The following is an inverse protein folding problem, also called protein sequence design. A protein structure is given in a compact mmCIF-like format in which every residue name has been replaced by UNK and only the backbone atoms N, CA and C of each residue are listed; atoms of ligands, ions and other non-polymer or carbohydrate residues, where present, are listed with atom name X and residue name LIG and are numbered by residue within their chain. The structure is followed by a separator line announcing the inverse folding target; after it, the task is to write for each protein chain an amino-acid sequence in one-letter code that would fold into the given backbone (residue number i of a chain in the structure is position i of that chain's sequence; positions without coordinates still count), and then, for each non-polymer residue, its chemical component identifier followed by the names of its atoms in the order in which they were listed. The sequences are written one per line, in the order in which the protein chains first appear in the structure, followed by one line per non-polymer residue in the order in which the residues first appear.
data_IF_160206449261
#
_entry.id   IF_160206449261
#
_cell.length_a   1.000
_cell.length_b   1.000
_cell.length_c   1.000
_cell.angle_alpha   90.00
_cell.angle_beta   90.00
_cell.angle_gamma   90.00
#
_symmetry.space_group_name_H-M   'P 1'
#
loop_
_entity.id
_entity.type
_entity.pdbx_description
1 polymer ?
#
# COMPACT_ATOMS: atom_id res chain seq x y z
N UNK A 1 -0.65 -18.23 -15.67
CA UNK A 1 -0.63 -19.57 -14.41
C UNK A 1 -1.12 -19.31 -12.97
N UNK A 2 -2.15 -19.00 -12.63
CA UNK A 2 -2.49 -19.10 -11.18
C UNK A 2 -2.53 -19.81 -10.34
N UNK A 3 -1.17 -20.66 -10.39
CA UNK A 3 -0.99 -21.34 -9.20
C UNK A 3 0.32 -21.08 -9.13
N UNK A 4 1.08 -20.47 -8.94
CA UNK A 4 2.79 -19.70 -8.53
C UNK A 4 2.43 -18.77 -7.41
N UNK A 5 2.51 -19.52 -6.07
CA UNK A 5 2.26 -18.56 -4.42
C UNK A 5 2.93 -17.46 -5.18
N UNK A 6 3.34 -16.33 -5.35
CA UNK A 6 4.87 -15.78 -5.85
C UNK A 6 4.80 -14.35 -5.55
N UNK A 7 4.90 -13.39 -4.81
CA UNK A 7 5.14 -12.36 -5.78
C UNK A 7 5.83 -11.39 -6.81
N UNK A 8 4.93 -11.03 -7.38
CA UNK A 8 5.05 -10.61 -9.08
C UNK A 8 4.94 -9.20 -8.67
N UNK A 9 6.17 -8.16 -9.80
CA UNK A 9 5.46 -7.17 -10.49
C UNK A 9 5.50 -6.97 -11.80
N UNK A 10 4.42 -5.89 -11.71
CA UNK A 10 3.63 -5.60 -13.53
C UNK A 10 3.97 -4.43 -13.53
N UNK A 11 5.06 -4.30 -14.81
CA UNK A 11 5.08 -2.78 -15.77
C UNK A 11 3.47 -2.50 -15.87
N UNK A 12 3.01 -1.50 -15.54
CA UNK A 12 1.31 -0.78 -15.97
C UNK A 12 1.78 -0.66 -17.49
N UNK A 13 2.77 -0.32 -18.18
CA UNK A 13 2.72 0.28 -19.57
C UNK A 13 1.93 -1.02 -20.37
N UNK A 14 2.78 -2.21 -20.27
CA UNK A 14 3.23 -3.14 -20.92
C UNK A 14 2.68 -4.36 -20.40
N UNK A 15 1.96 -4.67 -19.28
CA UNK A 15 1.32 -5.75 -18.52
C UNK A 15 2.54 -6.69 -18.33
N UNK A 16 3.84 -6.48 -18.81
CA UNK A 16 4.79 -7.45 -18.45
C UNK A 16 4.66 -7.84 -16.77
N UNK A 17 4.71 -9.07 -16.45
CA UNK A 17 4.79 -9.48 -14.96
C UNK A 17 6.29 -10.25 -14.93
N UNK A 18 7.36 -9.45 -13.95
CA UNK A 18 8.45 -10.16 -13.61
C UNK A 18 8.10 -10.72 -12.03
N UNK A 19 8.21 -12.36 -12.27
CA UNK A 19 8.53 -13.07 -10.39
C UNK A 19 10.24 -12.25 -9.79
N UNK A 20 9.26 -11.68 -8.55
CA UNK A 20 10.01 -11.39 -7.61
C UNK A 20 10.81 -12.94 -6.67
N UNK A 21 9.60 -13.54 -6.41
CA UNK A 21 9.77 -14.91 -5.52
C UNK A 21 8.72 -14.97 -4.63
N UNK A 22 8.46 -16.53 -4.28
CA UNK A 22 7.83 -17.10 -3.34
C UNK A 22 7.14 -16.27 -2.08
N UNK A 23 5.76 -16.57 -1.50
CA UNK A 23 5.37 -16.19 -0.87
C UNK A 23 5.78 -17.27 0.50
N UNK A 24 6.45 -18.73 0.03
CA UNK A 24 6.89 -19.30 1.27
C UNK A 24 5.72 -20.30 1.77
N UNK A 25 4.50 -20.03 0.94
CA UNK A 25 3.72 -21.41 1.54
C UNK A 25 1.87 -21.12 0.62
N UNK A 26 1.64 -22.31 0.77
CA UNK A 26 0.40 -22.24 -0.15
C UNK A 26 -0.72 -21.10 0.33
N UNK A 27 -1.10 -20.65 -0.40
CA UNK A 27 -2.54 -19.92 0.13
C UNK A 27 -3.49 -20.16 -0.79
N UNK A 28 -4.80 -19.85 -0.51
CA UNK A 28 -5.89 -20.37 -1.04
C UNK A 28 -7.04 -18.97 -1.19
N UNK A 29 -6.59 -18.29 -1.28
CA UNK A 29 -7.63 -16.47 -1.16
C UNK A 29 -6.42 -15.55 -0.42
N UNK A 30 -6.24 -14.69 -1.71
CA UNK A 30 -5.72 -12.95 -1.29
C UNK A 30 -6.63 -12.03 -1.03
N UNK A 31 -7.02 -11.62 -0.08
CA UNK A 31 -7.96 -10.51 0.23
C UNK A 31 -7.46 -8.86 0.37
N UNK A 32 -6.41 -9.11 -0.13
CA UNK A 32 -5.93 -7.66 -0.71
C UNK A 32 -4.30 -7.25 -0.10
N UNK A 33 -4.08 -6.27 -1.03
CA UNK A 33 -2.11 -6.39 -0.74
C UNK A 33 -2.69 -4.65 -1.25
N UNK A 34 -1.66 -4.29 -0.33
CA UNK A 34 -0.81 -2.84 -0.11
C UNK A 34 -0.16 -2.49 -0.26
N UNK A 35 0.47 -1.33 -0.40
CA UNK A 35 2.17 -0.58 0.43
C UNK A 35 2.10 0.58 1.23
N UNK A 36 2.65 0.68 1.73
CA UNK A 36 2.69 2.01 2.93
C UNK A 36 3.80 3.16 2.18
N UNK A 37 2.95 3.91 2.02
CA UNK A 37 3.98 4.87 0.78
C UNK A 37 4.77 5.60 1.80
N UNK A 38 4.59 5.57 3.43
CA UNK A 38 5.29 6.13 4.35
C UNK A 38 6.14 5.34 5.04
N UNK A 39 6.16 4.18 5.28
CA UNK A 39 7.29 3.22 5.58
C UNK A 39 8.06 2.38 4.67
N UNK A 40 7.05 2.06 3.48
CA UNK A 40 7.42 0.98 2.47
C UNK A 40 7.48 -0.14 2.81
N UNK A 41 6.44 -0.73 3.98
CA UNK A 41 6.04 -2.06 4.30
C UNK A 41 4.79 -2.37 3.47
N UNK A 42 5.00 -3.56 2.77
CA UNK A 42 3.98 -4.25 2.41
C UNK A 42 2.69 -4.99 2.95
N UNK A 43 1.34 -4.99 3.03
CA UNK A 43 0.65 -5.77 3.69
C UNK A 43 -0.22 -6.59 2.83
N UNK A 44 -0.69 -8.16 3.20
CA UNK A 44 -1.33 -8.36 2.50
C UNK A 44 -2.36 -9.58 3.33
N UNK A 45 -3.30 -9.38 2.95
CA UNK A 45 -4.51 -10.30 4.00
C UNK A 45 -4.58 -11.42 3.06
N UNK A 46 -3.87 -13.00 3.79
CA UNK A 46 -4.02 -13.97 3.30
C UNK A 46 -4.61 -15.03 3.79
N UNK A 47 -5.20 -15.97 3.03
CA UNK A 47 -5.70 -17.49 3.58
C UNK A 47 -4.94 -18.87 3.25
N UNK A 48 -4.11 -19.31 4.18
CA UNK A 48 -3.58 -20.47 4.03
C UNK A 48 -4.19 -21.66 4.06
N UNK A 49 -3.44 -22.67 2.69
CA UNK A 49 -4.60 -24.25 2.79
C UNK A 49 -4.08 -24.46 4.54
N UNK A 50 -5.37 -24.87 4.96
CA UNK A 50 -5.90 -25.70 6.29
C UNK A 50 -6.04 -24.55 7.54
N UNK A 51 -5.97 -23.12 7.31
CA UNK A 51 -5.93 -21.77 7.61
C UNK A 51 -7.56 -21.89 7.97
N UNK A 52 -7.78 -21.38 9.05
CA UNK A 52 -9.12 -20.64 9.81
C UNK A 52 -9.42 -19.20 9.33
N UNK A 53 -9.90 -18.93 8.79
CA UNK A 53 -9.85 -17.23 8.17
C UNK A 53 -8.84 -16.24 7.62
N UNK A 54 -8.78 -15.44 7.22
CA UNK A 54 -8.04 -14.55 6.54
C UNK A 54 -6.72 -13.86 8.01
N UNK A 55 -5.90 -14.36 7.60
CA UNK A 55 -4.21 -13.47 8.62
C UNK A 55 -4.09 -12.37 7.69
N UNK A 56 -3.03 -11.90 8.48
CA UNK A 56 -2.67 -10.44 8.22
C UNK A 56 -0.98 -10.25 8.31
N UNK A 57 -0.26 -10.29 7.02
CA UNK A 57 0.80 -10.53 6.69
C UNK A 57 1.68 -9.56 6.19
N UNK A 58 3.19 -9.23 6.72
CA UNK A 58 3.83 -8.33 5.56
C UNK A 58 4.59 -9.22 4.75
N UNK A 59 4.80 -8.53 3.86
CA UNK A 59 5.49 -9.30 2.36
C UNK A 59 6.86 -8.37 2.32
N UNK A 60 7.87 -9.13 2.45
CA UNK A 60 9.31 -8.54 1.78
C UNK A 60 9.15 -8.44 0.35
N UNK A 61 9.18 -7.32 0.12
CA UNK A 61 9.15 -6.69 -1.43
C UNK A 61 10.65 -7.46 -2.15
N UNK A 62 11.16 -7.22 -2.16
CA UNK A 62 12.44 -8.06 -2.47
C UNK A 62 12.76 -9.44 -2.80
N UNK A 63 11.94 -10.20 -2.19
CA UNK A 63 11.86 -11.82 -1.46
C UNK A 63 11.00 -12.44 -1.88
N UNK A 64 9.81 -11.61 -1.70
CA UNK A 64 8.63 -12.20 -2.15
C UNK A 64 8.04 -12.99 -0.38
N UNK A 65 8.71 -13.32 0.11
CA UNK A 65 8.53 -14.12 1.74
C UNK A 65 7.42 -13.35 2.75
N UNK A 66 6.52 -14.38 2.88
CA UNK A 66 5.61 -13.48 3.56
C UNK A 66 5.50 -13.57 5.24
N UNK A 67 5.58 -12.95 6.19
CA UNK A 67 5.29 -12.81 7.57
C UNK A 67 4.35 -12.79 8.36
N UNK A 68 3.58 -13.57 8.92
CA UNK A 68 1.90 -13.40 9.65
C UNK A 68 2.45 -12.38 10.79
N UNK A 69 1.38 -11.58 10.91
CA UNK A 69 0.81 -10.72 11.90
C UNK A 69 -0.18 -10.92 12.95
N UNK A 70 -0.43 -11.70 12.35
CA UNK A 70 -1.99 -12.59 13.20
C UNK A 70 -3.24 -12.76 12.39
N UNK A 71 -4.10 -13.03 12.66
CA UNK A 71 -5.92 -13.69 12.20
C UNK A 71 -6.37 -11.94 12.31
N UNK A 72 -6.98 -11.63 11.11
CA UNK A 72 -7.87 -10.81 10.83
C UNK A 72 -9.24 -11.13 11.69
N UNK A 73 -9.87 -10.25 12.42
CA UNK A 73 -11.52 -10.64 13.00
C UNK A 73 -10.93 -11.99 13.82
N UNK A 74 -12.56 -13.11 13.81
CA UNK A 74 -12.86 -13.99 14.69
C UNK A 74 -12.09 -15.30 14.24
N UNK A 75 -11.28 -15.05 13.30
CA UNK A 75 -10.86 -16.38 12.07
C UNK A 75 -12.26 -17.27 11.70
N UNK A 76 -12.81 -16.83 11.84
CA UNK A 76 -14.52 -17.50 11.33
C UNK A 76 -13.81 -17.25 9.39
N UNK A 77 -14.16 -18.85 8.84
CA UNK A 77 -14.03 -18.35 7.56
C UNK A 77 -15.04 -17.76 6.67
N UNK A 78 -16.33 -17.68 7.40
CA UNK A 78 -17.21 -16.45 7.16
C UNK A 78 -17.22 -14.82 7.50
N UNK A 79 -15.72 -14.51 7.89
CA UNK A 79 -15.30 -13.17 7.98
C UNK A 79 -14.45 -13.18 6.67
N UNK A 80 -15.37 -13.05 5.67
CA UNK A 80 -14.75 -12.36 4.29
C UNK A 80 -13.68 -10.80 4.68
N UNK A 81 -12.68 -10.72 4.24
CA UNK A 81 -12.18 -9.62 4.43
C UNK A 81 -12.45 -9.12 2.88
N UNK A 82 -13.11 -8.04 2.73
CA UNK A 82 -13.23 -7.95 1.43
C UNK A 82 -12.27 -6.48 0.69
N UNK A 83 -11.76 -6.09 1.50
CA UNK A 83 -10.82 -5.03 0.79
C UNK A 83 -9.51 -4.86 1.81
N UNK A 84 -8.65 -4.33 1.69
CA UNK A 84 -7.67 -3.79 2.68
C UNK A 84 -6.31 -3.09 1.54
N UNK A 85 -6.57 -2.01 2.59
CA UNK A 85 -5.59 -0.79 2.44
C UNK A 85 -4.54 -0.19 3.70
N UNK A 86 -3.83 0.69 3.07
CA UNK A 86 -3.01 1.01 4.01
C UNK A 86 -3.38 2.37 4.33
N UNK A 87 -3.85 3.29 5.45
CA UNK A 87 -4.57 4.56 5.32
C UNK A 87 -3.33 5.11 4.81
N UNK A 88 -4.17 6.43 3.97
CA UNK A 88 -3.11 7.29 3.37
C UNK A 88 -1.84 8.30 4.22
N UNK A 89 -0.93 8.85 3.92
CA UNK A 89 -0.05 9.85 4.71
C UNK A 89 -0.64 10.43 4.50
N UNK A 90 -1.01 11.55 5.07
CA UNK A 90 -1.42 13.06 5.40
C UNK A 90 -0.53 13.84 4.57
N UNK A 91 -0.57 13.92 3.11
CA UNK A 91 0.11 14.95 1.65
C UNK A 91 -0.38 16.22 2.53
N UNK A 92 0.61 17.34 2.78
CA UNK A 92 0.27 18.50 2.57
C UNK A 92 0.24 18.77 1.57
N UNK A 93 -1.04 19.66 1.30
CA UNK A 93 -1.65 19.76 -0.04
C UNK A 93 -0.61 21.20 -0.75
N UNK A 94 -0.05 20.20 -2.34
CA UNK A 94 0.58 21.30 -3.03
C UNK A 94 0.02 22.79 -3.33
N UNK A 95 -1.81 22.66 -3.55
CA UNK A 95 -2.11 23.90 -3.12
C UNK A 95 -2.05 24.67 -1.85
N UNK A 96 -1.65 24.02 -0.96
CA UNK A 96 -1.83 24.71 0.13
C UNK A 96 -0.76 25.72 0.36
N UNK A 97 0.67 24.94 0.29
CA UNK A 97 2.05 25.69 -0.59
C UNK A 97 1.96 26.45 -1.38
N UNK A 98 1.33 26.35 -2.09
CA UNK A 98 1.65 27.49 -3.43
C UNK A 98 0.57 28.68 -2.47
N UNK A 99 -0.58 28.12 -1.97
CA UNK A 99 -1.46 29.60 -1.72
C UNK A 99 -0.37 30.31 -0.72
N UNK A 100 -0.18 29.47 0.27
CA UNK A 100 0.76 30.42 0.92
C UNK A 100 2.15 31.43 0.29
N UNK A 101 2.78 30.67 -0.42
CA UNK A 101 3.77 31.36 -1.97
C UNK A 101 3.04 32.38 -2.47
N UNK A 102 1.91 32.47 -3.01
CA UNK A 102 0.98 33.31 -3.55
C UNK A 102 0.54 34.09 -2.80
N UNK A 103 0.69 34.22 -1.57
CA UNK A 103 -0.13 35.02 -0.84
C UNK A 103 1.16 35.89 -0.07
N UNK A 104 2.36 35.32 -0.18
CA UNK A 104 3.84 36.13 0.74
C UNK A 104 4.02 37.18 -0.87
N UNK A 105 4.30 36.50 -1.39
CA UNK A 105 4.58 36.67 -2.63
C UNK A 105 3.90 38.74 -3.18
N UNK A 106 2.49 38.86 -3.17
CA UNK A 106 1.82 39.49 -3.06
C UNK A 106 1.25 40.23 -1.92
N UNK A 107 1.72 39.65 -0.80
CA UNK A 107 2.22 40.89 0.42
C UNK A 107 3.54 41.53 0.20
N UNK A 108 4.58 40.62 -0.32
CA UNK A 108 6.41 41.72 -0.57
C UNK A 108 5.96 42.50 -1.44
N UNK A 109 5.14 42.23 -2.65
CA UNK A 109 5.04 43.50 -3.90
C UNK A 109 4.00 44.50 -3.16
N UNK A 110 3.16 44.21 -2.16
CA UNK A 110 2.02 45.37 -1.88
C UNK A 110 2.98 46.15 -0.96
N UNK A 111 3.95 45.57 -0.29
CA UNK A 111 5.41 46.25 0.60
C UNK A 111 5.51 47.74 -0.32
N UNK A 112 6.76 46.66 -1.20
CA UNK A 112 7.56 47.87 -2.44
C UNK A 112 6.51 49.35 -2.84
N UNK A 113 5.13 48.81 -3.42
CA UNK A 113 4.42 50.01 -4.13
C UNK A 113 4.16 50.88 -3.07
N UNK A 114 4.27 50.51 -1.70
CA UNK A 114 3.68 52.09 -0.75
C UNK A 114 5.42 52.73 -0.17
N UNK A 115 6.11 52.46 -0.80
CA UNK A 115 7.15 53.13 -0.30
C UNK A 115 7.96 53.69 -1.20
N UNK A 116 7.86 53.80 -2.83
CA UNK A 116 7.31 54.54 -3.72
C UNK A 116 6.80 55.44 -3.60
#
# INVERSE_FOLDING_TARGET
DGQSNNLVTIVPATGVTTNVGPIGFNITSQNGFDISGRTGVAYAGLQTLGGSGTSLYTINLATGTASSLGVIGSGATSSELRALTVAAAPVPEPASIAAIGIGLAAMARRRKAKKA
#
